data_IF_682760277093
#
_entry.id   IF_682760277093
#
_cell.length_a   1.000
_cell.length_b   1.000
_cell.length_c   1.000
_cell.angle_alpha   90.00
_cell.angle_beta   90.00
_cell.angle_gamma   90.00
#
_symmetry.space_group_name_H-M   'P 1'
#
loop_
_entity.id
_entity.type
_entity.pdbx_description
1 polymer ?
#
# COMPACT_ATOMS: atom_id res chain seq x y z
N UNK A 38 -20.37 -11.75 -5.71
CA UNK A 38 -19.55 -10.62 -5.28
C UNK A 38 -20.39 -9.44 -4.83
N UNK A 39 -21.24 -9.64 -3.83
CA UNK A 39 -22.12 -8.58 -3.35
C UNK A 39 -22.68 -8.92 -1.96
N UNK A 40 -23.21 -7.91 -1.27
CA UNK A 40 -23.81 -8.11 0.05
C UNK A 40 -25.20 -8.74 -0.05
N UNK A 41 -25.59 -9.49 0.98
CA UNK A 41 -26.84 -10.22 0.96
C UNK A 41 -27.64 -10.14 2.27
N UNK A 42 -26.97 -10.27 3.40
CA UNK A 42 -27.66 -10.30 4.68
C UNK A 42 -26.83 -9.67 5.80
N UNK A 43 -27.51 -9.12 6.81
CA UNK A 43 -26.80 -8.45 7.90
C UNK A 43 -27.43 -8.68 9.27
N UNK A 44 -26.64 -9.19 10.21
CA UNK A 44 -27.12 -9.46 11.56
C UNK A 44 -26.33 -8.62 12.57
N UNK A 45 -27.03 -7.78 13.33
CA UNK A 45 -26.40 -6.92 14.33
C UNK A 45 -26.97 -7.20 15.70
N UNK A 46 -26.12 -7.40 16.71
CA UNK A 46 -26.62 -7.66 18.05
C UNK A 46 -26.00 -6.75 19.11
N UNK A 47 -26.89 -6.13 19.89
CA UNK A 47 -26.52 -5.24 20.98
C UNK A 47 -25.59 -4.11 20.59
N UNK A 48 -25.93 -3.43 19.51
CA UNK A 48 -25.18 -2.27 19.06
C UNK A 48 -26.00 -0.99 19.22
N UNK A 49 -25.55 -0.12 20.13
CA UNK A 49 -26.21 1.16 20.34
C UNK A 49 -27.71 0.98 20.59
N UNK A 50 -28.51 1.46 19.65
CA UNK A 50 -29.96 1.44 19.79
C UNK A 50 -30.57 0.20 19.14
N UNK A 51 -29.77 -0.84 18.95
CA UNK A 51 -30.21 -2.04 18.24
C UNK A 51 -30.18 -3.31 19.10
N UNK A 52 -31.38 -3.84 19.41
CA UNK A 52 -31.52 -5.11 20.12
C UNK A 52 -31.82 -6.27 19.17
N UNK A 53 -30.76 -6.69 18.52
CA UNK A 53 -30.73 -7.74 17.49
C UNK A 53 -31.59 -7.37 16.30
N UNK A 54 -30.91 -7.40 15.15
CA UNK A 54 -31.42 -7.01 13.84
C UNK A 54 -30.96 -7.97 12.72
N UNK A 55 -31.94 -8.59 12.07
CA UNK A 55 -31.64 -9.44 10.94
C UNK A 55 -32.28 -8.90 9.67
N UNK A 56 -31.44 -8.43 8.76
CA UNK A 56 -31.90 -7.74 7.56
C UNK A 56 -31.48 -8.50 6.30
N UNK A 57 -32.48 -9.04 5.61
CA UNK A 57 -32.30 -9.63 4.29
C UNK A 57 -32.39 -8.54 3.23
N UNK A 58 -31.25 -8.06 2.76
CA UNK A 58 -31.23 -6.97 1.79
C UNK A 58 -30.69 -7.38 0.41
N UNK A 59 -31.36 -6.91 -0.64
CA UNK A 59 -30.95 -7.20 -2.00
C UNK A 59 -29.72 -6.43 -2.43
N UNK A 60 -29.83 -5.71 -3.55
CA UNK A 60 -28.73 -4.86 -4.00
C UNK A 60 -29.20 -3.50 -4.51
N UNK A 61 -28.66 -3.10 -5.66
CA UNK A 61 -29.04 -1.83 -6.26
C UNK A 61 -28.83 -0.65 -5.32
N UNK A 62 -29.64 0.39 -5.50
CA UNK A 62 -29.56 1.57 -4.66
C UNK A 62 -30.43 1.43 -3.41
N UNK A 63 -29.79 1.30 -2.25
CA UNK A 63 -30.52 1.20 -1.00
C UNK A 63 -30.42 2.48 -0.17
N UNK A 64 -31.59 3.06 0.07
CA UNK A 64 -31.72 4.30 0.83
C UNK A 64 -32.26 4.01 2.22
N UNK A 65 -31.65 4.64 3.22
CA UNK A 65 -32.11 4.52 4.59
C UNK A 65 -32.58 5.86 5.14
N UNK A 66 -33.84 5.91 5.58
CA UNK A 66 -34.43 7.16 6.06
C UNK A 66 -35.12 6.95 7.39
N UNK A 67 -35.74 8.00 7.91
CA UNK A 67 -36.37 7.95 9.21
C UNK A 67 -35.45 8.53 10.27
N UNK A 68 -34.90 7.65 11.11
CA UNK A 68 -33.93 8.07 12.11
C UNK A 68 -32.54 8.01 11.50
N UNK A 69 -32.06 9.17 11.05
CA UNK A 69 -30.78 9.24 10.34
C UNK A 69 -29.60 8.84 11.21
N UNK A 70 -29.58 9.24 12.48
CA UNK A 70 -28.51 8.84 13.36
C UNK A 70 -28.45 7.34 13.58
N UNK A 71 -29.61 6.72 13.74
CA UNK A 71 -29.67 5.28 13.90
C UNK A 71 -29.15 4.62 12.63
N UNK A 72 -29.53 5.18 11.49
CA UNK A 72 -29.08 4.66 10.21
C UNK A 72 -27.58 4.74 10.06
N UNK A 73 -27.00 5.85 10.53
CA UNK A 73 -25.56 6.04 10.46
C UNK A 73 -24.93 4.95 11.30
N UNK A 74 -25.55 4.67 12.44
CA UNK A 74 -25.05 3.64 13.33
C UNK A 74 -25.07 2.25 12.67
N UNK A 75 -26.13 1.97 11.94
CA UNK A 75 -26.28 0.71 11.21
C UNK A 75 -25.32 0.54 10.03
N UNK A 76 -25.19 1.57 9.21
CA UNK A 76 -24.49 1.47 7.94
C UNK A 76 -23.03 1.91 7.99
N UNK A 77 -22.74 2.95 8.77
CA UNK A 77 -21.37 3.45 8.84
C UNK A 77 -20.56 2.81 9.95
N UNK A 78 -21.08 2.87 11.18
CA UNK A 78 -20.37 2.36 12.33
C UNK A 78 -20.21 0.83 12.29
N UNK A 79 -21.32 0.12 12.09
CA UNK A 79 -21.27 -1.34 12.07
C UNK A 79 -20.47 -1.85 10.87
N UNK A 80 -20.92 -1.48 9.67
CA UNK A 80 -20.21 -1.93 8.49
C UNK A 80 -18.76 -1.50 8.66
N UNK A 81 -18.57 -0.38 9.36
CA UNK A 81 -17.23 0.13 9.62
C UNK A 81 -16.41 -0.85 10.43
N UNK A 82 -17.08 -1.49 11.39
CA UNK A 82 -16.44 -2.50 12.23
C UNK A 82 -16.01 -3.70 11.43
N UNK A 83 -16.83 -4.10 10.46
CA UNK A 83 -16.41 -5.25 9.64
C UNK A 83 -15.16 -4.96 8.79
N UNK A 84 -14.99 -3.71 8.38
CA UNK A 84 -13.83 -3.31 7.59
C UNK A 84 -12.59 -3.19 8.47
N UNK A 85 -12.78 -3.33 9.78
CA UNK A 85 -11.70 -3.21 10.73
C UNK A 85 -11.60 -1.80 11.30
N UNK A 86 -10.37 -1.34 11.52
CA UNK A 86 -10.14 -0.02 12.08
C UNK A 86 -10.34 -0.01 13.57
N UNK A 87 -10.21 1.16 14.19
CA UNK A 87 -10.41 1.31 15.62
C UNK A 87 -11.73 0.69 16.06
N UNK A 88 -11.79 0.25 17.31
CA UNK A 88 -12.99 -0.37 17.86
C UNK A 88 -13.36 0.22 19.21
N UNK A 89 -13.92 1.42 19.21
CA UNK A 89 -14.26 2.09 20.45
C UNK A 89 -15.43 1.41 21.15
N UNK A 90 -15.32 1.25 22.46
CA UNK A 90 -16.33 0.56 23.25
C UNK A 90 -17.62 1.37 23.38
N UNK A 91 -17.57 2.64 22.97
CA UNK A 91 -18.76 3.47 22.99
C UNK A 91 -19.80 2.94 22.01
N UNK A 92 -19.35 2.21 20.99
CA UNK A 92 -20.27 1.68 19.99
C UNK A 92 -21.10 0.55 20.59
N UNK A 93 -20.58 -0.02 21.68
CA UNK A 93 -21.24 -1.13 22.38
C UNK A 93 -22.53 -0.68 23.08
N UNK A 94 -23.54 -1.55 23.04
CA UNK A 94 -24.83 -1.29 23.65
C UNK A 94 -24.70 -0.69 25.05
N UNK A 95 -25.66 0.17 25.40
CA UNK A 95 -25.64 0.90 26.67
C UNK A 95 -25.43 -0.01 27.89
N UNK A 96 -26.40 -0.86 28.16
CA UNK A 96 -26.34 -1.73 29.33
C UNK A 96 -26.06 -3.19 29.03
N UNK A 97 -25.24 -3.45 28.02
CA UNK A 97 -24.91 -4.82 27.63
C UNK A 97 -23.41 -5.09 27.67
N UNK A 98 -23.05 -6.37 27.62
CA UNK A 98 -21.66 -6.79 27.81
C UNK A 98 -20.82 -6.85 26.54
N UNK A 99 -21.43 -7.18 25.41
CA UNK A 99 -20.69 -7.30 24.17
C UNK A 99 -21.61 -7.26 22.95
N UNK A 100 -21.09 -6.73 21.84
CA UNK A 100 -21.87 -6.66 20.61
C UNK A 100 -21.31 -7.54 19.50
N UNK A 101 -22.13 -7.84 18.50
CA UNK A 101 -21.69 -8.70 17.40
C UNK A 101 -22.26 -8.23 16.06
N UNK A 102 -21.42 -8.20 15.04
CA UNK A 102 -21.87 -7.83 13.69
C UNK A 102 -21.44 -8.89 12.68
N UNK A 103 -22.42 -9.63 12.17
CA UNK A 103 -22.17 -10.65 11.16
C UNK A 103 -22.73 -10.22 9.80
N UNK A 104 -21.95 -10.42 8.75
CA UNK A 104 -22.40 -10.08 7.42
C UNK A 104 -22.28 -11.25 6.45
N UNK A 105 -23.28 -11.41 5.61
CA UNK A 105 -23.31 -12.51 4.66
C UNK A 105 -23.39 -12.02 3.22
N UNK A 106 -22.49 -12.51 2.38
CA UNK A 106 -22.44 -12.13 0.97
C UNK A 106 -23.08 -13.21 0.08
N UNK A 115 -19.42 -17.20 2.15
CA UNK A 115 -18.56 -16.32 2.93
C UNK A 115 -19.39 -15.54 3.96
N UNK A 116 -19.00 -15.64 5.23
CA UNK A 116 -19.67 -14.92 6.30
C UNK A 116 -18.67 -14.35 7.31
N UNK A 117 -18.33 -13.08 7.16
CA UNK A 117 -17.43 -12.41 8.11
C UNK A 117 -18.19 -11.87 9.30
N UNK A 118 -17.53 -11.84 10.46
CA UNK A 118 -18.14 -11.33 11.67
C UNK A 118 -17.14 -10.59 12.56
N UNK A 119 -17.64 -9.69 13.38
CA UNK A 119 -16.79 -8.97 14.32
C UNK A 119 -17.51 -8.86 15.66
N UNK A 120 -16.89 -9.37 16.72
CA UNK A 120 -17.48 -9.31 18.04
C UNK A 120 -16.62 -8.46 18.98
N UNK A 121 -17.22 -7.47 19.62
CA UNK A 121 -16.47 -6.70 20.59
C UNK A 121 -16.97 -6.97 22.00
N UNK A 122 -16.03 -7.23 22.90
CA UNK A 122 -16.35 -7.56 24.28
C UNK A 122 -15.87 -6.44 25.20
N UNK A 123 -16.74 -6.01 26.12
CA UNK A 123 -16.35 -5.00 27.10
C UNK A 123 -15.32 -5.60 28.05
N UNK A 124 -15.21 -6.92 28.01
CA UNK A 124 -14.23 -7.63 28.83
C UNK A 124 -12.80 -7.27 28.43
N UNK A 125 -12.56 -7.14 27.14
CA UNK A 125 -11.24 -6.79 26.66
C UNK A 125 -10.64 -7.69 25.60
N UNK A 126 -11.30 -8.80 25.29
CA UNK A 126 -10.78 -9.75 24.30
C UNK A 126 -11.48 -9.66 22.96
N UNK A 127 -12.77 -9.97 22.94
CA UNK A 127 -13.55 -10.01 21.71
C UNK A 127 -12.95 -10.99 20.72
N UNK A 128 -13.42 -10.95 19.48
CA UNK A 128 -12.88 -11.81 18.43
C UNK A 128 -13.33 -11.38 17.04
N UNK A 129 -12.46 -11.58 16.04
CA UNK A 129 -12.82 -11.34 14.65
C UNK A 129 -12.98 -12.69 13.97
N UNK A 130 -13.86 -12.77 12.97
CA UNK A 130 -14.03 -14.00 12.21
C UNK A 130 -14.20 -13.85 10.70
N UNK A 131 -13.60 -14.78 9.96
CA UNK A 131 -13.84 -14.91 8.53
C UNK A 131 -14.41 -16.29 8.20
N UNK A 132 -15.53 -16.31 7.49
CA UNK A 132 -16.17 -17.55 7.01
C UNK A 132 -16.25 -18.71 8.00
N UNK A 133 -15.19 -18.93 8.77
CA UNK A 133 -15.17 -20.03 9.72
C UNK A 133 -14.81 -19.66 11.14
N UNK A 134 -13.51 -19.70 11.45
CA UNK A 134 -13.01 -19.51 12.81
C UNK A 134 -12.40 -18.13 13.09
N UNK A 135 -11.71 -18.05 14.23
CA UNK A 135 -10.98 -16.87 14.66
C UNK A 135 -9.82 -16.54 13.73
N UNK A 136 -9.93 -15.44 13.00
CA UNK A 136 -8.86 -15.01 12.11
C UNK A 136 -8.33 -13.65 12.55
N UNK A 137 -7.25 -13.21 11.90
CA UNK A 137 -6.58 -11.98 12.29
C UNK A 137 -7.30 -10.73 11.81
N UNK A 138 -7.16 -9.65 12.57
CA UNK A 138 -7.79 -8.39 12.22
C UNK A 138 -7.19 -7.81 10.94
N UNK A 139 -5.88 -7.95 10.79
CA UNK A 139 -5.19 -7.46 9.59
C UNK A 139 -5.75 -8.14 8.34
N UNK A 140 -6.07 -9.42 8.48
CA UNK A 140 -6.60 -10.22 7.38
C UNK A 140 -8.06 -9.87 7.14
N UNK A 141 -8.77 -9.55 8.23
CA UNK A 141 -10.14 -9.10 8.11
C UNK A 141 -10.16 -7.80 7.30
N UNK A 142 -9.21 -6.92 7.58
CA UNK A 142 -9.08 -5.65 6.90
C UNK A 142 -8.79 -5.88 5.43
N UNK A 143 -7.80 -6.71 5.16
CA UNK A 143 -7.37 -6.99 3.80
C UNK A 143 -8.48 -7.64 2.96
N UNK A 144 -9.28 -8.48 3.61
CA UNK A 144 -10.35 -9.17 2.91
C UNK A 144 -11.57 -8.28 2.67
N UNK A 145 -12.00 -7.60 3.73
CA UNK A 145 -13.18 -6.75 3.65
C UNK A 145 -12.97 -5.49 2.83
N UNK A 146 -11.74 -5.02 2.74
CA UNK A 146 -11.48 -3.84 1.92
C UNK A 146 -11.60 -4.21 0.44
N UNK A 147 -11.81 -5.49 0.19
CA UNK A 147 -12.06 -5.97 -1.16
C UNK A 147 -13.54 -6.16 -1.43
N UNK A 148 -14.35 -6.03 -0.39
CA UNK A 148 -15.78 -6.28 -0.49
C UNK A 148 -16.60 -5.02 -0.17
N UNK A 149 -16.19 -4.32 0.87
CA UNK A 149 -16.92 -3.15 1.36
C UNK A 149 -16.14 -1.87 1.13
N UNK A 150 -16.85 -0.78 0.91
CA UNK A 150 -16.24 0.54 0.89
C UNK A 150 -17.10 1.56 1.60
N UNK A 151 -16.60 2.05 2.73
CA UNK A 151 -17.25 3.11 3.48
C UNK A 151 -16.51 4.40 3.24
N UNK A 152 -17.23 5.42 2.76
CA UNK A 152 -16.57 6.66 2.39
C UNK A 152 -16.64 7.69 3.51
N UNK A 153 -15.48 8.27 3.81
CA UNK A 153 -15.26 9.11 4.96
C UNK A 153 -13.76 9.10 5.19
N UNK A 154 -13.32 9.34 6.42
CA UNK A 154 -11.90 9.30 6.69
C UNK A 154 -11.43 7.88 6.35
N UNK A 155 -12.31 6.92 6.62
CA UNK A 155 -12.04 5.50 6.36
C UNK A 155 -11.96 5.23 4.87
N UNK A 156 -12.31 6.22 4.06
CA UNK A 156 -12.20 6.09 2.62
C UNK A 156 -10.73 6.11 2.22
N UNK A 157 -9.88 6.50 3.16
CA UNK A 157 -8.44 6.57 2.89
C UNK A 157 -7.88 5.22 2.40
N UNK A 158 -8.38 4.13 2.99
CA UNK A 158 -7.89 2.79 2.65
C UNK A 158 -8.72 2.17 1.53
N UNK A 159 -9.42 3.03 0.79
CA UNK A 159 -10.22 2.60 -0.33
C UNK A 159 -9.69 3.22 -1.62
N UNK A 160 -10.03 4.48 -1.87
CA UNK A 160 -9.66 5.16 -3.12
C UNK A 160 -8.59 6.24 -2.95
N UNK A 161 -8.21 6.43 -1.69
CA UNK A 161 -7.53 7.66 -1.26
C UNK A 161 -6.04 7.65 -0.92
N UNK A 162 -5.46 6.47 -0.79
CA UNK A 162 -4.07 6.37 -0.35
C UNK A 162 -3.15 6.42 -1.56
N UNK A 163 -1.84 6.40 -1.33
CA UNK A 163 -0.91 6.55 -2.45
C UNK A 163 -0.99 5.51 -3.57
N UNK A 164 -1.31 4.26 -3.26
CA UNK A 164 -1.32 3.25 -4.31
C UNK A 164 -2.50 3.39 -5.28
N UNK A 165 -3.67 3.77 -4.79
CA UNK A 165 -4.82 3.81 -5.67
C UNK A 165 -4.85 5.15 -6.39
N UNK A 166 -4.40 6.17 -5.66
CA UNK A 166 -4.17 7.49 -6.20
C UNK A 166 -3.24 7.42 -7.40
N UNK A 167 -2.13 6.72 -7.22
CA UNK A 167 -1.21 6.58 -8.33
C UNK A 167 -1.86 5.77 -9.43
N UNK A 168 -2.58 4.71 -9.05
CA UNK A 168 -3.21 3.85 -10.04
C UNK A 168 -4.16 4.53 -11.01
N UNK A 169 -4.95 5.48 -10.50
CA UNK A 169 -5.89 6.19 -11.36
C UNK A 169 -5.18 6.74 -12.61
N UNK A 170 -4.00 7.30 -12.39
CA UNK A 170 -3.22 7.94 -13.45
C UNK A 170 -2.36 6.93 -14.21
N UNK A 171 -1.83 5.96 -13.47
CA UNK A 171 -0.90 4.97 -14.04
C UNK A 171 -1.57 4.00 -15.00
N UNK A 172 -2.90 3.91 -14.94
CA UNK A 172 -3.63 3.05 -15.86
C UNK A 172 -4.00 3.81 -17.13
N UNK A 173 -3.44 5.02 -17.27
CA UNK A 173 -3.59 5.79 -18.50
C UNK A 173 -2.30 5.77 -19.32
N UNK A 174 -1.21 5.36 -18.68
CA UNK A 174 0.11 5.30 -19.32
C UNK A 174 0.82 3.99 -18.97
N UNK A 175 0.10 2.89 -19.12
CA UNK A 175 0.58 1.56 -18.76
C UNK A 175 2.00 1.25 -19.25
N UNK A 176 2.30 1.62 -20.48
CA UNK A 176 3.60 1.36 -21.08
C UNK A 176 4.78 1.86 -20.23
N UNK A 177 4.77 3.15 -19.93
CA UNK A 177 5.82 3.76 -19.11
C UNK A 177 5.88 3.11 -17.73
N UNK A 178 4.72 2.86 -17.13
CA UNK A 178 4.66 2.29 -15.80
C UNK A 178 5.31 0.90 -15.77
N UNK A 179 5.00 0.08 -16.77
CA UNK A 179 5.59 -1.25 -16.87
C UNK A 179 7.07 -1.16 -17.14
N UNK A 180 7.49 -0.10 -17.83
CA UNK A 180 8.90 0.13 -18.12
C UNK A 180 9.65 0.40 -16.83
N UNK A 181 9.04 1.20 -15.96
CA UNK A 181 9.62 1.50 -14.67
C UNK A 181 9.67 0.21 -13.86
N UNK A 182 8.54 -0.47 -13.75
CA UNK A 182 8.48 -1.69 -12.95
C UNK A 182 9.61 -2.65 -13.35
N UNK A 183 9.80 -2.80 -14.66
CA UNK A 183 10.84 -3.67 -15.20
C UNK A 183 12.25 -3.19 -14.83
N UNK A 184 12.52 -1.91 -15.07
CA UNK A 184 13.83 -1.35 -14.72
C UNK A 184 14.14 -1.58 -13.25
N UNK A 185 13.16 -1.27 -12.40
CA UNK A 185 13.29 -1.42 -10.96
C UNK A 185 13.57 -2.87 -10.56
N UNK A 186 12.87 -3.81 -11.21
CA UNK A 186 13.04 -5.22 -10.88
C UNK A 186 14.46 -5.70 -11.26
N UNK A 187 14.89 -5.31 -12.45
CA UNK A 187 16.23 -5.69 -12.91
C UNK A 187 17.29 -5.09 -12.00
N UNK A 188 17.03 -3.86 -11.55
CA UNK A 188 17.95 -3.18 -10.66
C UNK A 188 18.00 -3.90 -9.30
N UNK A 189 16.86 -4.45 -8.89
CA UNK A 189 16.82 -5.20 -7.63
C UNK A 189 17.63 -6.49 -7.78
N UNK A 190 17.60 -7.06 -8.98
CA UNK A 190 18.41 -8.24 -9.28
C UNK A 190 19.89 -7.87 -9.13
N UNK A 191 20.26 -6.74 -9.72
CA UNK A 191 21.63 -6.25 -9.68
C UNK A 191 22.10 -6.02 -8.25
N UNK A 192 21.23 -5.44 -7.43
CA UNK A 192 21.57 -5.14 -6.04
C UNK A 192 21.74 -6.44 -5.24
N UNK A 193 20.88 -7.41 -5.53
CA UNK A 193 20.94 -8.71 -4.88
C UNK A 193 22.30 -9.35 -5.18
N UNK A 194 22.63 -9.49 -6.45
CA UNK A 194 23.90 -10.07 -6.87
C UNK A 194 25.10 -9.32 -6.26
N UNK A 195 25.01 -7.99 -6.32
CA UNK A 195 26.01 -7.06 -5.83
C UNK A 195 26.35 -7.13 -4.34
N UNK A 196 25.41 -7.52 -3.50
CA UNK A 196 25.73 -7.63 -2.06
C UNK A 196 26.67 -8.76 -1.59
N UNK A 197 26.73 -9.90 -2.27
CA UNK A 197 27.65 -10.96 -1.83
C UNK A 197 29.10 -10.47 -1.86
N UNK A 198 29.33 -9.40 -2.62
CA UNK A 198 30.64 -8.81 -2.78
C UNK A 198 31.17 -8.22 -1.47
N UNK A 199 30.27 -7.94 -0.53
CA UNK A 199 30.66 -7.46 0.79
C UNK A 199 31.20 -8.63 1.61
N UNK A 200 30.41 -9.69 1.65
CA UNK A 200 30.80 -10.94 2.30
C UNK A 200 32.20 -11.34 1.83
N UNK A 201 32.40 -11.29 0.51
CA UNK A 201 33.73 -11.57 -0.03
C UNK A 201 34.74 -10.53 0.44
N UNK A 202 34.34 -9.26 0.39
CA UNK A 202 35.21 -8.14 0.72
C UNK A 202 35.90 -8.29 2.07
N UNK A 203 35.10 -8.35 3.13
CA UNK A 203 35.64 -8.34 4.50
C UNK A 203 36.85 -9.27 4.68
N UNK A 204 36.66 -10.55 4.40
CA UNK A 204 37.71 -11.55 4.62
C UNK A 204 38.73 -11.59 3.49
N UNK A 205 38.23 -11.73 2.26
CA UNK A 205 39.11 -11.83 1.10
C UNK A 205 40.12 -10.69 1.03
N UNK A 206 39.77 -9.54 1.60
CA UNK A 206 40.71 -8.42 1.65
C UNK A 206 41.96 -8.79 2.45
N UNK A 207 41.77 -9.04 3.74
CA UNK A 207 42.88 -9.42 4.62
C UNK A 207 43.63 -10.63 4.08
N UNK A 208 42.88 -11.66 3.69
CA UNK A 208 43.48 -12.86 3.12
C UNK A 208 44.40 -12.51 1.97
N UNK A 209 43.92 -11.66 1.07
CA UNK A 209 44.72 -11.24 -0.09
C UNK A 209 45.97 -10.48 0.32
N UNK A 210 45.85 -9.57 1.28
CA UNK A 210 47.02 -8.85 1.76
C UNK A 210 48.07 -9.82 2.30
N UNK A 211 47.60 -10.84 3.04
CA UNK A 211 48.49 -11.87 3.55
C UNK A 211 49.20 -12.60 2.41
N UNK A 212 48.41 -13.15 1.50
CA UNK A 212 48.95 -13.88 0.35
C UNK A 212 50.01 -13.06 -0.37
N UNK A 213 49.65 -11.84 -0.75
CA UNK A 213 50.58 -10.95 -1.44
C UNK A 213 51.85 -10.75 -0.62
N UNK A 214 51.69 -10.59 0.70
CA UNK A 214 52.83 -10.43 1.59
C UNK A 214 53.79 -11.61 1.45
N UNK A 215 53.26 -12.82 1.61
CA UNK A 215 54.08 -14.02 1.49
C UNK A 215 54.75 -14.11 0.12
N UNK A 216 53.95 -14.00 -0.94
CA UNK A 216 54.43 -14.08 -2.31
C UNK A 216 55.57 -13.11 -2.58
N UNK A 217 55.47 -11.90 -2.04
CA UNK A 217 56.53 -10.92 -2.21
C UNK A 217 57.76 -11.30 -1.39
N UNK A 218 57.53 -11.77 -0.17
CA UNK A 218 58.63 -12.20 0.70
C UNK A 218 59.48 -13.26 0.00
N UNK A 219 58.82 -14.22 -0.64
CA UNK A 219 59.52 -15.26 -1.39
C UNK A 219 60.15 -14.71 -2.66
N UNK A 220 59.37 -13.94 -3.42
CA UNK A 220 59.83 -13.39 -4.69
C UNK A 220 61.13 -12.62 -4.55
N UNK A 221 61.19 -11.72 -3.56
CA UNK A 221 62.38 -10.91 -3.34
C UNK A 221 63.63 -11.77 -3.21
N UNK A 222 63.50 -12.88 -2.48
CA UNK A 222 64.62 -13.79 -2.27
C UNK A 222 64.84 -14.67 -3.48
N UNK A 223 63.75 -15.08 -4.13
CA UNK A 223 63.82 -15.95 -5.29
C UNK A 223 64.62 -17.20 -4.99
N UNK A 224 64.05 -18.10 -4.16
CA UNK A 224 64.71 -19.34 -3.77
C UNK A 224 64.86 -20.29 -4.95
N UNK A 225 65.80 -21.21 -4.86
CA UNK A 225 66.03 -22.18 -5.92
C UNK A 225 66.58 -23.50 -5.37
N UNK A 226 65.85 -24.60 -5.60
CA UNK A 226 66.23 -25.93 -5.12
C UNK A 226 67.62 -26.35 -5.58
N UNK A 227 68.25 -27.26 -4.83
CA UNK A 227 69.59 -27.74 -5.17
C UNK A 227 70.61 -26.62 -5.09
N UNK A 228 70.50 -25.79 -4.05
CA UNK A 228 71.37 -24.63 -3.90
C UNK A 228 72.16 -24.73 -2.60
N UNK A 229 71.48 -25.11 -1.53
CA UNK A 229 72.11 -25.23 -0.21
C UNK A 229 73.16 -26.34 -0.16
N UNK A 230 72.97 -27.38 -0.96
CA UNK A 230 73.86 -28.53 -0.92
C UNK A 230 75.26 -28.16 -1.41
N UNK A 231 75.34 -27.25 -2.38
CA UNK A 231 76.61 -26.76 -2.86
C UNK A 231 77.07 -25.57 -2.05
N UNK A 232 76.10 -24.79 -1.59
CA UNK A 232 76.36 -23.62 -0.77
C UNK A 232 77.15 -24.02 0.48
N UNK A 233 76.75 -25.13 1.08
CA UNK A 233 77.43 -25.66 2.26
C UNK A 233 78.87 -26.03 1.96
N UNK A 234 79.09 -26.57 0.76
CA UNK A 234 80.44 -26.92 0.32
C UNK A 234 81.32 -25.69 0.18
N UNK A 235 80.83 -24.71 -0.58
CA UNK A 235 81.54 -23.45 -0.74
C UNK A 235 81.85 -22.82 0.62
N UNK A 236 80.89 -22.92 1.53
CA UNK A 236 81.08 -22.43 2.90
C UNK A 236 82.24 -23.16 3.56
N UNK A 237 82.25 -24.49 3.41
CA UNK A 237 83.35 -25.30 3.93
C UNK A 237 84.68 -24.78 3.42
N UNK A 238 84.76 -24.50 2.12
CA UNK A 238 85.97 -23.96 1.52
C UNK A 238 86.38 -22.62 2.15
N UNK A 239 85.48 -21.64 2.08
CA UNK A 239 85.78 -20.30 2.57
C UNK A 239 86.19 -20.27 4.04
N UNK A 240 85.41 -20.93 4.90
CA UNK A 240 85.68 -20.93 6.33
C UNK A 240 86.94 -21.73 6.66
N UNK A 241 87.11 -22.87 5.99
CA UNK A 241 88.27 -23.72 6.23
C UNK A 241 89.57 -23.02 5.83
N UNK A 242 89.52 -22.24 4.76
CA UNK A 242 90.66 -21.46 4.31
C UNK A 242 90.96 -20.35 5.32
N UNK A 243 90.03 -19.41 5.45
CA UNK A 243 90.16 -18.32 6.40
C UNK A 243 91.54 -17.66 6.32
N UNK A 263 86.72 -12.35 2.20
CA UNK A 263 85.87 -11.93 3.32
C UNK A 263 84.64 -11.16 2.84
N UNK A 264 84.66 -10.75 1.57
CA UNK A 264 83.57 -9.98 0.99
C UNK A 264 82.33 -10.85 0.73
N UNK A 265 82.54 -11.98 0.07
CA UNK A 265 81.44 -12.85 -0.34
C UNK A 265 81.01 -13.81 0.77
N UNK A 266 81.87 -14.00 1.77
CA UNK A 266 81.59 -14.91 2.86
C UNK A 266 80.25 -14.59 3.53
N UNK A 267 80.12 -13.36 4.00
CA UNK A 267 78.92 -12.92 4.70
C UNK A 267 77.70 -12.94 3.78
N UNK A 268 77.93 -12.82 2.48
CA UNK A 268 76.85 -12.91 1.51
C UNK A 268 76.35 -14.34 1.42
N UNK A 269 77.28 -15.28 1.40
CA UNK A 269 76.97 -16.71 1.37
C UNK A 269 76.21 -17.11 2.63
N UNK A 270 76.79 -16.80 3.79
CA UNK A 270 76.15 -17.08 5.06
C UNK A 270 74.76 -16.46 5.12
N UNK A 271 74.66 -15.21 4.65
CA UNK A 271 73.39 -14.50 4.63
C UNK A 271 72.35 -15.23 3.80
N UNK A 272 72.75 -15.70 2.62
CA UNK A 272 71.85 -16.41 1.73
C UNK A 272 71.40 -17.73 2.34
N UNK A 273 72.34 -18.46 2.95
CA UNK A 273 72.02 -19.73 3.58
C UNK A 273 71.03 -19.53 4.71
N UNK A 274 71.30 -18.57 5.59
CA UNK A 274 70.40 -18.26 6.69
C UNK A 274 69.03 -17.84 6.19
N UNK A 275 69.01 -17.08 5.09
CA UNK A 275 67.76 -16.68 4.46
C UNK A 275 66.97 -17.91 4.04
N UNK A 276 67.63 -18.83 3.35
CA UNK A 276 67.01 -20.08 2.94
C UNK A 276 66.50 -20.87 4.15
N UNK A 277 67.19 -20.70 5.28
CA UNK A 277 66.79 -21.37 6.52
C UNK A 277 65.48 -20.81 7.06
N UNK A 278 65.41 -19.47 7.15
CA UNK A 278 64.20 -18.82 7.61
C UNK A 278 63.01 -19.13 6.69
N UNK A 279 63.17 -18.84 5.40
CA UNK A 279 62.13 -19.13 4.43
C UNK A 279 61.78 -20.61 4.42
N UNK A 280 62.72 -21.45 4.85
CA UNK A 280 62.49 -22.88 4.97
C UNK A 280 61.58 -23.18 6.16
N UNK A 281 61.80 -22.47 7.25
CA UNK A 281 60.97 -22.65 8.44
C UNK A 281 59.56 -22.09 8.25
N UNK A 282 59.46 -21.08 7.38
CA UNK A 282 58.19 -20.37 7.16
C UNK A 282 57.11 -21.19 6.46
N UNK A 283 57.30 -21.46 5.17
CA UNK A 283 56.35 -22.23 4.39
C UNK A 283 56.96 -23.52 3.89
N UNK A 284 57.99 -23.99 4.60
CA UNK A 284 58.69 -25.19 4.19
C UNK A 284 57.90 -26.45 4.49
N UNK A 285 58.58 -27.47 5.06
CA UNK A 285 60.00 -27.41 5.39
C UNK A 285 60.89 -27.48 4.15
N UNK A 286 60.63 -28.46 3.29
CA UNK A 286 61.42 -28.66 2.09
C UNK A 286 61.66 -27.35 1.32
N UNK A 287 62.85 -27.21 0.76
CA UNK A 287 63.17 -26.04 -0.06
C UNK A 287 62.20 -25.94 -1.23
N UNK A 288 61.76 -27.09 -1.72
CA UNK A 288 60.78 -27.13 -2.81
C UNK A 288 59.38 -26.78 -2.31
N UNK A 289 59.02 -27.29 -1.14
CA UNK A 289 57.71 -27.02 -0.56
C UNK A 289 57.47 -25.53 -0.41
N UNK A 290 58.55 -24.77 -0.25
CA UNK A 290 58.46 -23.32 -0.12
C UNK A 290 57.96 -22.68 -1.41
N UNK A 291 58.66 -22.93 -2.51
CA UNK A 291 58.28 -22.40 -3.81
C UNK A 291 56.90 -22.92 -4.21
N UNK A 292 56.62 -24.16 -3.84
CA UNK A 292 55.30 -24.75 -4.04
C UNK A 292 54.22 -23.90 -3.38
N UNK A 293 54.42 -23.64 -2.09
CA UNK A 293 53.49 -22.83 -1.32
C UNK A 293 53.34 -21.45 -1.94
N UNK A 294 54.44 -20.93 -2.47
CA UNK A 294 54.42 -19.63 -3.14
C UNK A 294 53.53 -19.67 -4.37
N UNK A 295 53.62 -20.76 -5.12
CA UNK A 295 52.80 -20.95 -6.30
C UNK A 295 51.32 -21.05 -5.93
N UNK A 296 51.03 -21.83 -4.90
CA UNK A 296 49.66 -21.97 -4.41
C UNK A 296 49.09 -20.61 -4.01
N UNK A 297 49.88 -19.84 -3.25
CA UNK A 297 49.48 -18.51 -2.84
C UNK A 297 49.21 -17.62 -4.05
N UNK A 298 50.08 -17.68 -5.04
CA UNK A 298 49.90 -16.93 -6.27
C UNK A 298 48.56 -17.25 -6.91
N UNK A 299 48.28 -18.55 -7.05
CA UNK A 299 47.03 -19.01 -7.64
C UNK A 299 45.82 -18.47 -6.89
N UNK A 300 45.75 -18.78 -5.60
CA UNK A 300 44.63 -18.35 -4.78
C UNK A 300 44.42 -16.84 -4.89
N UNK A 301 45.50 -16.08 -4.75
CA UNK A 301 45.44 -14.63 -4.85
C UNK A 301 44.87 -14.20 -6.19
N UNK A 302 45.32 -14.86 -7.27
CA UNK A 302 44.82 -14.56 -8.60
C UNK A 302 43.30 -14.76 -8.67
N UNK A 303 42.84 -15.90 -8.17
CA UNK A 303 41.42 -16.21 -8.16
C UNK A 303 40.61 -15.17 -7.40
N UNK A 304 41.00 -14.91 -6.16
CA UNK A 304 40.32 -13.91 -5.36
C UNK A 304 40.27 -12.55 -6.07
N UNK A 305 41.38 -12.19 -6.70
CA UNK A 305 41.45 -10.96 -7.48
C UNK A 305 40.41 -10.98 -8.60
N UNK A 306 40.28 -12.11 -9.27
CA UNK A 306 39.25 -12.27 -10.29
C UNK A 306 37.88 -11.98 -9.69
N UNK A 307 37.60 -12.59 -8.54
CA UNK A 307 36.35 -12.35 -7.83
C UNK A 307 36.10 -10.85 -7.64
N UNK A 308 37.05 -10.19 -6.98
CA UNK A 308 36.93 -8.77 -6.68
C UNK A 308 36.68 -7.92 -7.93
N UNK A 309 37.61 -7.97 -8.88
CA UNK A 309 37.49 -7.22 -10.12
C UNK A 309 36.13 -7.45 -10.78
N UNK A 310 35.76 -8.71 -10.92
CA UNK A 310 34.46 -9.09 -11.48
C UNK A 310 33.34 -8.34 -10.77
N UNK A 311 33.36 -8.40 -9.45
CA UNK A 311 32.36 -7.70 -8.63
C UNK A 311 32.33 -6.21 -8.97
N UNK A 312 33.51 -5.61 -9.11
CA UNK A 312 33.61 -4.20 -9.46
C UNK A 312 32.91 -3.88 -10.77
N UNK A 313 33.28 -4.62 -11.82
CA UNK A 313 32.64 -4.46 -13.11
C UNK A 313 31.12 -4.55 -12.97
N UNK A 314 30.66 -5.60 -12.30
CA UNK A 314 29.23 -5.77 -12.05
C UNK A 314 28.64 -4.52 -11.41
N UNK A 315 29.41 -3.89 -10.52
CA UNK A 315 28.95 -2.69 -9.83
C UNK A 315 28.77 -1.53 -10.79
N UNK A 316 29.80 -1.26 -11.61
CA UNK A 316 29.69 -0.21 -12.62
C UNK A 316 28.45 -0.44 -13.49
N UNK A 317 28.27 -1.69 -13.90
CA UNK A 317 27.10 -2.08 -14.67
C UNK A 317 25.82 -1.67 -13.92
N UNK A 318 25.79 -1.98 -12.62
CA UNK A 318 24.65 -1.64 -11.77
C UNK A 318 24.37 -0.14 -11.83
N UNK A 319 25.40 0.67 -11.71
CA UNK A 319 25.22 2.12 -11.81
C UNK A 319 24.63 2.50 -13.15
N UNK A 320 25.06 1.83 -14.22
CA UNK A 320 24.48 2.04 -15.54
C UNK A 320 22.97 1.79 -15.51
N UNK A 321 22.58 0.63 -14.99
CA UNK A 321 21.16 0.31 -14.85
C UNK A 321 20.43 1.37 -14.03
N UNK A 322 21.13 1.95 -13.06
CA UNK A 322 20.58 3.03 -12.26
C UNK A 322 20.24 4.21 -13.15
N UNK A 323 21.20 4.62 -13.97
CA UNK A 323 20.96 5.69 -14.93
C UNK A 323 19.73 5.38 -15.79
N UNK A 324 19.66 4.15 -16.29
CA UNK A 324 18.52 3.73 -17.10
C UNK A 324 17.20 3.93 -16.36
N UNK A 325 17.10 3.35 -15.16
CA UNK A 325 15.91 3.50 -14.34
C UNK A 325 15.55 4.96 -14.16
N UNK A 326 16.57 5.81 -14.02
CA UNK A 326 16.36 7.25 -13.93
C UNK A 326 15.64 7.77 -15.17
N UNK A 327 16.22 7.50 -16.33
CA UNK A 327 15.63 7.89 -17.60
C UNK A 327 14.17 7.47 -17.69
N UNK A 328 13.91 6.20 -17.41
CA UNK A 328 12.56 5.65 -17.46
C UNK A 328 11.63 6.43 -16.55
N UNK A 329 12.08 6.67 -15.31
CA UNK A 329 11.31 7.43 -14.35
C UNK A 329 10.95 8.81 -14.89
N UNK A 330 11.91 9.46 -15.54
CA UNK A 330 11.67 10.75 -16.16
C UNK A 330 10.57 10.64 -17.21
N UNK A 331 10.68 9.65 -18.09
CA UNK A 331 9.69 9.42 -19.13
C UNK A 331 8.29 9.26 -18.53
N UNK A 332 8.18 8.44 -17.50
CA UNK A 332 6.91 8.23 -16.81
C UNK A 332 6.38 9.54 -16.25
N UNK A 333 7.26 10.32 -15.62
CA UNK A 333 6.89 11.62 -15.10
C UNK A 333 6.26 12.48 -16.19
N UNK A 334 6.93 12.55 -17.33
CA UNK A 334 6.42 13.31 -18.47
C UNK A 334 5.04 12.79 -18.88
N UNK A 335 4.89 11.48 -18.89
CA UNK A 335 3.60 10.86 -19.22
C UNK A 335 2.50 11.36 -18.29
N UNK A 336 2.79 11.37 -17.00
CA UNK A 336 1.85 11.89 -16.01
C UNK A 336 1.51 13.34 -16.31
N UNK A 337 2.53 14.19 -16.35
CA UNK A 337 2.38 15.61 -16.64
C UNK A 337 1.52 15.82 -17.89
N UNK A 338 1.53 14.84 -18.77
CA UNK A 338 0.78 14.90 -20.02
C UNK A 338 -0.69 14.51 -19.80
N UNK A 339 -0.91 13.47 -18.99
CA UNK A 339 -2.25 12.95 -18.76
C UNK A 339 -2.97 13.65 -17.61
N UNK A 340 -2.35 14.67 -17.04
CA UNK A 340 -2.94 15.40 -15.92
C UNK A 340 -4.06 16.32 -16.36
N UNK A 341 -3.79 17.16 -17.35
CA UNK A 341 -4.76 18.15 -17.83
C UNK A 341 -6.13 17.56 -18.19
N UNK A 342 -6.15 16.53 -19.06
CA UNK A 342 -7.43 15.98 -19.53
C UNK A 342 -8.20 15.28 -18.42
N UNK A 343 -7.47 14.79 -17.42
CA UNK A 343 -8.07 14.05 -16.32
C UNK A 343 -8.90 14.95 -15.41
N UNK A 344 -8.22 15.91 -14.77
CA UNK A 344 -8.86 16.80 -13.80
C UNK A 344 -10.06 17.54 -14.39
N UNK A 345 -9.96 17.92 -15.66
CA UNK A 345 -11.02 18.68 -16.31
C UNK A 345 -12.29 17.85 -16.50
N UNK A 346 -12.14 16.53 -16.49
CA UNK A 346 -13.29 15.64 -16.67
C UNK A 346 -14.07 15.46 -15.37
N UNK A 347 -13.43 15.82 -14.25
CA UNK A 347 -14.07 15.68 -12.95
C UNK A 347 -14.78 16.97 -12.52
N UNK A 348 -14.06 18.08 -12.59
CA UNK A 348 -14.63 19.38 -12.23
C UNK A 348 -15.94 19.60 -12.97
N UNK A 349 -15.97 19.22 -14.25
CA UNK A 349 -17.16 19.39 -15.08
C UNK A 349 -18.37 18.68 -14.49
N UNK A 350 -18.14 17.68 -13.64
CA UNK A 350 -19.23 16.93 -13.04
C UNK A 350 -19.31 17.21 -11.54
N UNK A 351 -18.23 17.71 -10.96
CA UNK A 351 -18.18 17.99 -9.53
C UNK A 351 -18.75 19.38 -9.22
N UNK A 352 -18.38 20.36 -10.04
CA UNK A 352 -18.84 21.74 -9.85
C UNK A 352 -20.36 21.82 -9.99
N UNK A 353 -20.96 20.79 -10.57
CA UNK A 353 -22.41 20.74 -10.77
C UNK A 353 -23.12 20.24 -9.53
N UNK A 354 -22.69 19.08 -9.03
CA UNK A 354 -23.21 18.57 -7.77
C UNK A 354 -22.83 19.54 -6.64
N UNK A 355 -23.40 20.73 -6.69
CA UNK A 355 -23.08 21.77 -5.73
C UNK A 355 -21.60 22.10 -5.75
N UNK A 356 -21.20 23.04 -4.89
CA UNK A 356 -19.79 23.37 -4.74
C UNK A 356 -19.16 23.77 -6.08
N UNK A 357 -19.50 24.97 -6.58
CA UNK A 357 -18.92 25.48 -7.83
C UNK A 357 -17.58 26.17 -7.56
N UNK A 358 -16.92 26.61 -8.63
CA UNK A 358 -15.66 27.32 -8.51
C UNK A 358 -14.59 26.49 -7.80
N UNK A 359 -14.79 25.17 -7.77
CA UNK A 359 -13.85 24.28 -7.13
C UNK A 359 -12.59 24.09 -7.97
N UNK A 360 -11.43 24.18 -7.32
CA UNK A 360 -10.16 23.98 -8.02
C UNK A 360 -9.55 22.62 -7.68
N UNK A 361 -8.89 22.02 -8.66
CA UNK A 361 -8.30 20.70 -8.46
C UNK A 361 -7.11 20.47 -9.39
N UNK A 362 -6.07 19.83 -8.87
CA UNK A 362 -4.87 19.56 -9.65
C UNK A 362 -4.06 18.41 -9.06
N UNK A 363 -3.07 17.95 -9.82
CA UNK A 363 -2.17 16.91 -9.35
C UNK A 363 -0.74 17.42 -9.25
N UNK A 364 -0.10 17.13 -8.13
CA UNK A 364 1.27 17.58 -7.90
C UNK A 364 2.21 16.40 -7.63
N UNK A 365 3.33 16.36 -8.33
CA UNK A 365 4.28 15.29 -8.16
C UNK A 365 5.49 15.76 -7.36
N UNK A 366 5.96 14.90 -6.44
CA UNK A 366 7.15 15.23 -5.66
C UNK A 366 8.39 14.50 -6.15
N UNK A 367 9.51 15.20 -6.04
CA UNK A 367 10.83 14.68 -6.37
C UNK A 367 11.48 13.95 -5.20
N UNK A 368 11.06 12.71 -5.00
CA UNK A 368 11.56 11.88 -3.92
C UNK A 368 12.91 11.27 -4.30
N UNK A 369 13.81 11.22 -3.33
CA UNK A 369 15.14 10.63 -3.54
C UNK A 369 15.00 9.13 -3.77
N UNK A 370 15.82 8.61 -4.69
CA UNK A 370 15.88 7.17 -4.99
C UNK A 370 14.79 6.76 -5.97
N UNK A 371 14.80 5.47 -6.37
CA UNK A 371 13.78 4.86 -7.23
C UNK A 371 12.44 4.58 -6.52
N UNK A 372 12.48 4.02 -5.32
CA UNK A 372 11.26 3.69 -4.57
C UNK A 372 10.52 2.47 -5.13
N UNK A 373 9.27 2.31 -4.71
CA UNK A 373 8.48 1.14 -5.09
C UNK A 373 7.61 1.40 -6.31
N UNK A 374 6.96 2.57 -6.33
CA UNK A 374 6.10 2.94 -7.44
C UNK A 374 6.81 3.85 -8.44
N UNK A 375 7.56 4.81 -7.93
CA UNK A 375 8.28 5.75 -8.77
C UNK A 375 9.03 6.79 -7.97
N UNK A 376 9.99 7.45 -8.62
CA UNK A 376 10.77 8.50 -7.99
C UNK A 376 9.97 9.78 -7.83
N UNK A 377 8.69 9.73 -8.15
CA UNK A 377 7.84 10.90 -8.04
C UNK A 377 6.54 10.55 -7.30
N UNK A 378 6.29 11.19 -6.18
CA UNK A 378 5.07 10.90 -5.44
C UNK A 378 3.86 11.59 -6.05
N UNK A 379 2.76 10.86 -6.17
CA UNK A 379 1.51 11.39 -6.71
C UNK A 379 0.63 11.97 -5.63
N UNK A 380 0.53 13.30 -5.61
CA UNK A 380 -0.30 14.00 -4.65
C UNK A 380 -1.47 14.70 -5.35
N UNK A 381 -2.56 14.89 -4.63
CA UNK A 381 -3.74 15.53 -5.20
C UNK A 381 -4.12 16.77 -4.38
N UNK A 382 -4.20 17.92 -5.05
CA UNK A 382 -4.56 19.16 -4.39
C UNK A 382 -5.95 19.62 -4.81
N UNK A 383 -6.73 20.09 -3.84
CA UNK A 383 -8.11 20.48 -4.09
C UNK A 383 -8.56 21.64 -3.18
N UNK A 384 -9.48 22.46 -3.69
CA UNK A 384 -10.05 23.57 -2.93
C UNK A 384 -11.52 23.77 -3.29
N UNK A 385 -12.38 23.75 -2.28
CA UNK A 385 -13.81 23.92 -2.49
C UNK A 385 -14.16 25.38 -2.77
N UNK A 386 -13.55 26.28 -2.01
CA UNK A 386 -13.79 27.71 -2.17
C UNK A 386 -12.65 28.40 -2.90
N UNK A 387 -12.95 29.52 -3.58
CA UNK A 387 -11.95 30.31 -4.31
C UNK A 387 -10.90 30.92 -3.40
N UNK A 388 -10.99 30.67 -2.10
CA UNK A 388 -10.04 31.20 -1.14
C UNK A 388 -9.38 30.15 -0.28
N UNK A 389 -9.61 28.89 -0.61
CA UNK A 389 -9.05 27.78 0.16
C UNK A 389 -7.56 27.63 -0.09
N UNK A 390 -7.14 27.97 -1.32
CA UNK A 390 -5.74 27.90 -1.72
C UNK A 390 -5.30 26.48 -2.08
N UNK A 391 -6.28 25.57 -2.15
CA UNK A 391 -6.00 24.16 -2.42
C UNK A 391 -5.42 23.47 -1.19
N UNK A 392 -5.07 22.21 -1.35
CA UNK A 392 -4.49 21.45 -0.25
C UNK A 392 -4.90 19.99 -0.31
N UNK A 393 -4.47 19.21 0.70
CA UNK A 393 -4.76 17.79 0.78
C UNK A 393 -6.25 17.50 0.57
N UNK A 394 -6.56 16.52 -0.26
CA UNK A 394 -7.93 16.11 -0.50
C UNK A 394 -8.62 15.83 0.83
N UNK A 395 -8.03 14.92 1.60
CA UNK A 395 -8.54 14.61 2.92
C UNK A 395 -7.59 15.19 3.96
N UNK A 396 -7.90 14.95 5.22
CA UNK A 396 -7.00 15.35 6.30
C UNK A 396 -6.78 16.86 6.32
N UNK A 397 -7.37 17.56 5.36
CA UNK A 397 -7.35 19.02 5.31
C UNK A 397 -8.53 19.52 4.46
N UNK A 398 -9.33 20.40 5.03
CA UNK A 398 -10.49 20.95 4.34
C UNK A 398 -11.41 19.86 3.83
N UNK A 399 -11.88 19.02 4.74
CA UNK A 399 -12.76 17.90 4.37
C UNK A 399 -14.11 17.98 5.10
N UNK A 400 -14.94 16.96 4.91
CA UNK A 400 -16.23 16.89 5.55
C UNK A 400 -17.28 16.22 4.69
N UNK A 401 -18.03 17.03 3.94
CA UNK A 401 -19.08 16.49 3.08
C UNK A 401 -18.61 16.35 1.65
N UNK A 402 -17.91 17.37 1.16
CA UNK A 402 -17.43 17.42 -0.22
C UNK A 402 -16.69 16.15 -0.64
N UNK A 403 -15.94 15.57 0.30
CA UNK A 403 -15.16 14.36 -0.01
C UNK A 403 -16.04 13.23 -0.50
N UNK A 404 -17.18 13.02 0.14
CA UNK A 404 -18.02 11.87 -0.20
C UNK A 404 -18.55 12.02 -1.60
N UNK A 405 -18.91 13.26 -1.93
CA UNK A 405 -19.41 13.60 -3.26
C UNK A 405 -18.32 13.42 -4.30
N UNK A 406 -17.14 13.98 -4.03
CA UNK A 406 -15.99 13.82 -4.91
C UNK A 406 -15.77 12.34 -5.18
N UNK A 407 -15.83 11.55 -4.11
CA UNK A 407 -15.69 10.10 -4.19
C UNK A 407 -16.74 9.53 -5.13
N UNK A 408 -17.96 10.04 -5.03
CA UNK A 408 -19.04 9.59 -5.90
C UNK A 408 -18.72 9.87 -7.37
N UNK A 409 -18.46 11.13 -7.68
CA UNK A 409 -18.12 11.54 -9.04
C UNK A 409 -17.00 10.67 -9.60
N UNK A 410 -15.87 10.67 -8.91
CA UNK A 410 -14.74 9.84 -9.29
C UNK A 410 -15.17 8.41 -9.56
N UNK A 411 -15.99 7.88 -8.67
CA UNK A 411 -16.48 6.51 -8.79
C UNK A 411 -17.20 6.28 -10.11
N UNK A 412 -18.29 7.02 -10.32
CA UNK A 412 -19.10 6.86 -11.53
C UNK A 412 -18.29 7.07 -12.80
N UNK A 413 -17.45 8.09 -12.81
CA UNK A 413 -16.69 8.45 -14.00
C UNK A 413 -15.60 7.43 -14.30
N UNK A 414 -15.08 6.77 -13.26
CA UNK A 414 -14.02 5.79 -13.43
C UNK A 414 -14.50 4.35 -13.27
N UNK A 415 -15.16 4.06 -12.15
CA UNK A 415 -15.69 2.73 -11.90
C UNK A 415 -15.67 2.33 -10.44
N UNK A 416 -16.39 1.26 -10.12
CA UNK A 416 -16.46 0.75 -8.75
C UNK A 416 -15.55 -0.45 -8.57
N UNK A 417 -14.71 -0.41 -7.55
CA UNK A 417 -13.75 -1.48 -7.29
C UNK A 417 -14.30 -2.57 -6.37
N UNK A 418 -15.22 -2.19 -5.50
CA UNK A 418 -15.80 -3.14 -4.55
C UNK A 418 -17.28 -3.40 -4.83
N UNK A 419 -17.77 -4.58 -4.41
CA UNK A 419 -19.17 -5.00 -4.57
C UNK A 419 -20.15 -3.94 -4.09
N UNK A 420 -20.03 -3.57 -2.81
CA UNK A 420 -20.94 -2.59 -2.22
C UNK A 420 -20.18 -1.45 -1.54
N UNK A 421 -20.45 -0.23 -1.99
CA UNK A 421 -19.83 0.96 -1.42
C UNK A 421 -20.85 1.80 -0.67
N UNK A 422 -20.38 2.59 0.29
CA UNK A 422 -21.28 3.44 1.07
C UNK A 422 -20.72 4.85 1.22
N UNK A 423 -21.58 5.84 1.01
CA UNK A 423 -21.21 7.24 1.18
C UNK A 423 -21.87 7.82 2.42
N UNK A 424 -21.06 8.43 3.28
CA UNK A 424 -21.54 8.96 4.55
C UNK A 424 -21.47 10.48 4.63
N UNK A 425 -22.56 11.09 5.08
CA UNK A 425 -22.62 12.53 5.29
C UNK A 425 -22.42 13.32 4.01
N UNK A 426 -22.93 12.79 2.90
CA UNK A 426 -22.81 13.47 1.62
C UNK A 426 -23.95 14.46 1.40
N UNK A 427 -25.16 14.05 1.77
CA UNK A 427 -26.33 14.90 1.59
C UNK A 427 -26.42 15.98 2.66
N UNK A 428 -25.40 16.84 2.69
CA UNK A 428 -25.36 17.94 3.63
C UNK A 428 -24.67 19.12 2.94
N UNK A 429 -24.97 20.33 3.39
CA UNK A 429 -24.39 21.52 2.81
C UNK A 429 -24.83 21.76 1.38
N UNK A 430 -25.72 20.90 0.90
CA UNK A 430 -26.24 21.02 -0.46
C UNK A 430 -27.76 21.09 -0.46
N UNK A 431 -28.36 20.95 -1.65
CA UNK A 431 -29.81 20.98 -1.77
C UNK A 431 -30.29 21.39 -3.15
N UNK A 432 -31.46 20.88 -3.53
CA UNK A 432 -32.08 21.25 -4.79
C UNK A 432 -31.50 20.53 -5.98
N UNK A 433 -31.35 21.26 -7.08
CA UNK A 433 -30.83 20.69 -8.33
C UNK A 433 -29.58 19.88 -8.08
N UNK A 434 -28.67 20.42 -7.29
CA UNK A 434 -27.44 19.73 -6.94
C UNK A 434 -27.75 18.40 -6.28
N UNK A 435 -28.64 18.42 -5.30
CA UNK A 435 -29.04 17.20 -4.59
C UNK A 435 -29.56 16.16 -5.56
N UNK A 436 -30.37 16.60 -6.53
CA UNK A 436 -30.94 15.71 -7.52
C UNK A 436 -29.85 15.16 -8.44
N UNK A 437 -28.79 15.94 -8.63
CA UNK A 437 -27.66 15.50 -9.45
C UNK A 437 -26.87 14.41 -8.72
N UNK A 438 -26.67 14.62 -7.43
CA UNK A 438 -25.98 13.64 -6.60
C UNK A 438 -26.77 12.34 -6.56
N UNK A 439 -28.07 12.45 -6.34
CA UNK A 439 -28.95 11.28 -6.31
C UNK A 439 -28.92 10.55 -7.65
N UNK A 440 -29.10 11.30 -8.72
CA UNK A 440 -29.06 10.74 -10.07
C UNK A 440 -27.75 9.99 -10.29
N UNK A 441 -26.66 10.56 -9.77
CA UNK A 441 -25.35 9.93 -9.88
C UNK A 441 -25.36 8.61 -9.13
N UNK A 442 -25.94 8.63 -7.94
CA UNK A 442 -26.10 7.44 -7.12
C UNK A 442 -26.84 6.35 -7.90
N UNK A 443 -27.77 6.78 -8.76
CA UNK A 443 -28.50 5.85 -9.62
C UNK A 443 -27.56 5.26 -10.68
N UNK A 444 -26.93 6.16 -11.42
CA UNK A 444 -25.99 5.79 -12.47
C UNK A 444 -25.05 4.71 -11.95
N UNK A 445 -24.54 4.91 -10.74
CA UNK A 445 -23.63 3.96 -10.13
C UNK A 445 -24.38 2.73 -9.63
N UNK A 446 -25.63 2.93 -9.22
CA UNK A 446 -26.44 1.84 -8.70
C UNK A 446 -26.54 0.72 -9.72
N UNK A 447 -26.63 1.08 -10.99
CA UNK A 447 -26.64 0.04 -12.03
C UNK A 447 -25.43 -0.90 -11.93
N UNK A 448 -24.24 -0.32 -11.91
CA UNK A 448 -23.01 -1.09 -11.84
C UNK A 448 -22.95 -1.98 -10.60
N UNK A 449 -22.94 -1.36 -9.43
CA UNK A 449 -22.87 -2.11 -8.17
C UNK A 449 -23.84 -1.56 -7.12
N UNK A 450 -23.85 -2.19 -5.96
CA UNK A 450 -24.76 -1.84 -4.87
C UNK A 450 -24.26 -0.62 -4.08
N UNK A 451 -25.17 0.30 -3.78
CA UNK A 451 -24.82 1.50 -3.03
C UNK A 451 -25.73 1.69 -1.82
N UNK A 452 -25.13 2.03 -0.69
CA UNK A 452 -25.90 2.23 0.53
C UNK A 452 -25.78 3.68 0.97
N UNK A 453 -26.86 4.27 1.46
CA UNK A 453 -26.72 5.60 2.05
C UNK A 453 -27.84 5.97 3.01
N UNK A 454 -27.50 6.67 4.09
CA UNK A 454 -28.50 7.16 5.03
C UNK A 454 -28.89 8.60 4.73
N UNK A 455 -30.03 8.78 4.09
CA UNK A 455 -30.47 10.10 3.66
C UNK A 455 -31.71 10.58 4.38
N UNK A 456 -31.93 11.89 4.33
CA UNK A 456 -33.13 12.50 4.88
C UNK A 456 -33.81 13.34 3.80
N UNK A 457 -33.20 13.39 2.63
CA UNK A 457 -33.73 14.13 1.49
C UNK A 457 -34.68 13.27 0.66
N UNK A 458 -35.64 13.91 0.00
CA UNK A 458 -36.76 13.18 -0.61
C UNK A 458 -36.44 12.56 -1.96
N UNK A 459 -35.83 13.34 -2.85
CA UNK A 459 -35.51 12.85 -4.19
C UNK A 459 -34.54 11.69 -4.14
N UNK A 460 -33.54 11.82 -3.26
CA UNK A 460 -32.52 10.79 -3.09
C UNK A 460 -33.16 9.51 -2.56
N UNK A 461 -33.99 9.64 -1.54
CA UNK A 461 -34.65 8.50 -0.93
C UNK A 461 -35.60 7.83 -1.92
N UNK A 462 -36.14 8.61 -2.85
CA UNK A 462 -37.06 8.07 -3.85
C UNK A 462 -36.34 7.34 -4.98
N UNK A 463 -35.23 7.90 -5.44
CA UNK A 463 -34.51 7.36 -6.59
C UNK A 463 -33.95 5.95 -6.34
N UNK A 464 -33.74 5.63 -5.07
CA UNK A 464 -33.21 4.32 -4.70
C UNK A 464 -34.22 3.22 -4.99
N UNK A 465 -33.84 2.28 -5.86
CA UNK A 465 -34.70 1.17 -6.24
C UNK A 465 -35.32 0.51 -5.01
N UNK A 466 -34.46 0.18 -4.04
CA UNK A 466 -34.94 -0.34 -2.76
C UNK A 466 -34.99 0.79 -1.73
N UNK A 467 -35.89 0.66 -0.76
CA UNK A 467 -36.06 1.69 0.26
C UNK A 467 -36.34 1.09 1.63
N UNK A 468 -35.40 1.30 2.56
CA UNK A 468 -35.54 0.81 3.92
C UNK A 468 -35.84 1.95 4.87
N UNK A 469 -36.85 1.77 5.72
CA UNK A 469 -37.21 2.79 6.70
C UNK A 469 -36.73 2.42 8.09
N UNK A 470 -36.12 3.40 8.76
CA UNK A 470 -35.65 3.22 10.13
C UNK A 470 -36.56 3.95 11.12
N UNK A 471 -37.30 3.17 11.90
CA UNK A 471 -38.20 3.73 12.90
C UNK A 471 -37.70 3.33 14.29
N UNK A 472 -38.52 3.56 15.31
CA UNK A 472 -38.13 3.21 16.67
C UNK A 472 -39.26 2.57 17.47
N UNK A 473 -39.19 1.26 17.63
CA UNK A 473 -40.15 0.52 18.45
C UNK A 473 -39.62 0.35 19.87
N UNK A 474 -40.51 0.46 20.84
CA UNK A 474 -40.12 0.33 22.24
C UNK A 474 -40.44 -1.05 22.79
N UNK A 475 -39.40 -1.80 23.14
CA UNK A 475 -39.57 -3.13 23.71
C UNK A 475 -39.32 -3.10 25.22
N UNK A 476 -40.35 -3.42 25.99
CA UNK A 476 -40.28 -3.35 27.45
C UNK A 476 -39.03 -4.03 28.00
N UNK A 477 -38.30 -3.31 28.84
CA UNK A 477 -38.66 -1.95 29.19
C UNK A 477 -37.71 -0.93 28.58
N UNK A 478 -37.25 -1.21 27.36
CA UNK A 478 -36.27 -0.35 26.70
C UNK A 478 -36.83 0.24 25.41
N UNK A 479 -36.16 1.28 24.91
CA UNK A 479 -36.52 1.89 23.64
C UNK A 479 -35.51 1.49 22.57
N UNK A 480 -35.99 0.84 21.51
CA UNK A 480 -35.11 0.29 20.50
C UNK A 480 -35.44 0.82 19.10
N UNK A 481 -34.46 0.74 18.20
CA UNK A 481 -34.69 1.06 16.80
C UNK A 481 -35.28 -0.15 16.09
N UNK A 482 -35.92 0.08 14.95
CA UNK A 482 -36.54 -1.00 14.20
C UNK A 482 -36.69 -0.62 12.74
N UNK A 483 -36.02 -1.35 11.86
CA UNK A 483 -36.02 -1.05 10.43
C UNK A 483 -36.91 -2.03 9.67
N UNK A 484 -37.49 -1.56 8.57
CA UNK A 484 -38.33 -2.43 7.74
C UNK A 484 -38.40 -1.97 6.29
N UNK A 485 -38.77 -2.88 5.40
CA UNK A 485 -38.93 -2.55 3.99
C UNK A 485 -40.24 -1.82 3.74
N UNK A 486 -40.31 -1.08 2.63
CA UNK A 486 -41.52 -0.31 2.29
C UNK A 486 -42.25 -0.93 1.09
N UNK A 487 -43.50 -1.32 1.31
CA UNK A 487 -44.24 -2.14 0.35
C UNK A 487 -44.57 -1.43 -0.97
N UNK A 488 -45.06 -0.20 -0.89
CA UNK A 488 -45.44 0.52 -2.10
C UNK A 488 -46.15 1.82 -1.81
N UNK A 489 -47.45 1.74 -1.55
CA UNK A 489 -48.22 2.91 -1.17
C UNK A 489 -47.67 3.48 0.11
N UNK A 490 -47.26 2.60 1.02
CA UNK A 490 -46.64 2.99 2.28
C UNK A 490 -45.42 3.84 1.97
N UNK A 491 -44.58 3.35 1.06
CA UNK A 491 -43.38 4.06 0.65
C UNK A 491 -43.71 5.46 0.17
N UNK A 492 -44.64 5.57 -0.78
CA UNK A 492 -45.05 6.85 -1.31
C UNK A 492 -45.47 7.78 -0.19
N UNK A 493 -46.31 7.26 0.70
CA UNK A 493 -46.81 8.02 1.84
C UNK A 493 -45.65 8.59 2.65
N UNK A 494 -44.70 7.73 3.00
CA UNK A 494 -43.58 8.14 3.84
C UNK A 494 -42.65 9.14 3.15
N UNK A 495 -42.43 8.97 1.86
CA UNK A 495 -41.55 9.85 1.11
C UNK A 495 -42.20 11.22 0.94
N UNK A 496 -43.51 11.22 0.72
CA UNK A 496 -44.25 12.47 0.67
C UNK A 496 -44.11 13.14 2.03
N UNK A 497 -44.33 12.39 3.09
CA UNK A 497 -44.12 12.90 4.45
C UNK A 497 -42.76 13.58 4.56
N UNK A 498 -41.73 12.90 4.04
CA UNK A 498 -40.37 13.44 4.05
C UNK A 498 -40.35 14.80 3.38
N UNK A 499 -40.85 14.86 2.15
CA UNK A 499 -41.04 16.14 1.48
C UNK A 499 -42.19 16.86 2.18
N UNK A 500 -42.00 18.13 2.51
CA UNK A 500 -43.04 18.87 3.22
C UNK A 500 -43.38 18.20 4.55
N UNK A 501 -44.67 18.07 4.85
CA UNK A 501 -45.11 17.50 6.11
C UNK A 501 -46.28 16.53 5.96
N UNK A 502 -46.16 15.37 6.60
CA UNK A 502 -47.23 14.38 6.63
C UNK A 502 -47.74 13.96 5.25
N UNK A 503 -49.06 13.94 5.11
CA UNK A 503 -49.69 13.55 3.86
C UNK A 503 -50.50 14.70 3.28
N UNK A 504 -50.31 14.95 1.99
CA UNK A 504 -51.03 16.01 1.30
C UNK A 504 -51.02 15.76 -0.21
N UNK A 505 -52.17 15.94 -0.84
CA UNK A 505 -52.32 15.64 -2.26
C UNK A 505 -51.15 16.17 -3.09
N UNK A 506 -50.72 17.40 -2.78
CA UNK A 506 -49.60 18.00 -3.48
C UNK A 506 -48.33 17.19 -3.27
N UNK A 507 -48.06 16.82 -2.02
CA UNK A 507 -46.89 16.02 -1.68
C UNK A 507 -46.91 14.68 -2.42
N UNK A 508 -48.04 14.00 -2.36
CA UNK A 508 -48.21 12.72 -3.06
C UNK A 508 -47.92 12.87 -4.54
N UNK A 509 -48.53 13.87 -5.15
CA UNK A 509 -48.37 14.14 -6.58
C UNK A 509 -46.90 14.36 -6.95
N UNK A 510 -46.30 15.37 -6.32
CA UNK A 510 -44.90 15.70 -6.59
C UNK A 510 -44.01 14.47 -6.39
N UNK A 511 -44.30 13.71 -5.34
CA UNK A 511 -43.55 12.50 -5.04
C UNK A 511 -43.64 11.48 -6.17
N UNK A 512 -44.85 11.29 -6.68
CA UNK A 512 -45.09 10.36 -7.78
C UNK A 512 -44.40 10.82 -9.06
N UNK A 513 -44.33 12.13 -9.26
CA UNK A 513 -43.64 12.68 -10.42
C UNK A 513 -42.13 12.51 -10.30
N UNK A 514 -41.63 12.57 -9.07
CA UNK A 514 -40.20 12.43 -8.82
C UNK A 514 -39.73 10.98 -8.91
N UNK A 515 -40.49 10.07 -8.31
CA UNK A 515 -40.12 8.67 -8.29
C UNK A 515 -40.16 8.04 -9.68
N UNK A 516 -40.91 8.67 -10.59
CA UNK A 516 -41.05 8.16 -11.95
C UNK A 516 -39.70 8.05 -12.64
#
# INVERSE_FOLDING_TARGET
GIDPFTMTRKARTPKAAPVPEAVAVVEPPPPDAAPTGPRLSRLEIRNLATITQLELELGGGFCAFTGETGAGKSIIVDALGLLLGGRANHDLIRSGEKELLVTGFWGDGDESEADSASRRLSSAGRGAARLSGEVVSVRELQEWAQGRLTIHWQHSAVSLLSPANQRGLLDRRVTKEAQAYAAAHAAWREAVSRLERLQASQRERARQIDLLAFQVQEISEVSPDPGEEEGLNTELSRLSNLHESSKHPTSLVPRGSGSAADPEALDRVEARLSALSKLKNKYGPTLEDVVEFGAQAAEELAGLEEDERDAGSLQADVDALHAELLKVGQALDAAREREAEPLVDSLLAVIRELGMPHARMEFALSALAEPAAYGLSDVLLRFSANPGEELGPLSDVASGGELSRVMLAVSTVLGADTPSVVFDEVDAGIGGAAAIAVAEQLSRLADTRQVLVVTHLAQIAARAHHHYKVEKQVEDGRTVSHVRLLTGDERLEEIARMLSGNTSEAALEHARELLAG
#
